data_IF_468255514004
#
_entry.id   IF_468255514004
#
_cell.length_a   1.000
_cell.length_b   1.000
_cell.length_c   1.000
_cell.angle_alpha   90.00
_cell.angle_beta   90.00
_cell.angle_gamma   90.00
#
_symmetry.space_group_name_H-M   'P 1'
#
loop_
_entity.id
_entity.type
_entity.pdbx_description
1 polymer ?
#
# COMPACT_ATOMS: atom_id res chain seq x y z
N UNK A 1 -15.52 15.28 4.43
CA UNK A 1 -15.12 13.85 4.21
C UNK A 1 -13.59 14.08 4.56
N UNK A 2 -13.23 13.04 5.41
CA UNK A 2 -11.44 13.01 5.60
C UNK A 2 -11.25 12.37 4.29
N UNK A 3 -10.22 12.84 3.75
CA UNK A 3 -9.59 11.88 2.45
C UNK A 3 -9.02 10.73 3.17
N UNK A 4 -9.04 9.55 3.03
CA UNK A 4 -8.47 8.31 3.73
C UNK A 4 -6.67 8.74 2.79
N UNK A 5 -6.19 9.52 2.26
CA UNK A 5 -4.98 10.33 1.80
C UNK A 5 -4.48 10.72 2.81
N UNK A 6 -5.36 11.84 3.40
CA UNK A 6 -4.53 12.68 4.31
C UNK A 6 -4.03 11.58 5.53
N UNK A 7 -4.90 11.06 6.23
CA UNK A 7 -4.26 9.61 7.07
C UNK A 7 -2.75 8.94 6.90
N UNK A 8 -2.85 8.49 5.53
CA UNK A 8 -1.32 7.85 5.03
C UNK A 8 -0.41 8.91 5.13
N UNK A 9 -0.08 9.77 5.18
CA UNK A 9 0.80 10.62 5.35
C UNK A 9 1.18 11.71 6.05
N UNK A 10 0.58 11.74 7.42
CA UNK A 10 0.61 12.56 8.10
C UNK A 10 2.44 11.40 8.91
N UNK A 11 3.61 12.12 8.82
CA UNK A 11 5.04 10.95 9.29
C UNK A 11 5.03 12.04 10.51
N UNK A 12 4.79 11.20 11.49
CA UNK A 12 5.33 11.05 12.90
C UNK A 12 6.66 10.42 12.62
N UNK A 13 7.64 11.62 13.00
CA UNK A 13 9.27 11.55 12.55
C UNK A 13 10.12 11.38 11.26
N UNK A 14 10.67 12.29 10.98
CA UNK A 14 11.98 12.09 10.28
C UNK A 14 12.91 11.34 10.70
N UNK A 15 13.51 9.94 10.19
CA UNK A 15 14.70 9.61 10.02
C UNK A 15 15.44 10.02 9.31
N UNK A 16 16.77 10.49 9.65
CA UNK A 16 18.29 11.02 8.84
C UNK A 16 18.69 9.26 8.84
N UNK A 17 18.89 8.69 7.89
CA UNK A 17 18.96 7.60 7.70
C UNK A 17 19.92 7.47 6.34
N UNK A 18 20.94 8.48 6.32
CA UNK A 18 21.74 7.69 4.84
C UNK A 18 22.24 6.21 5.45
N UNK A 19 22.81 5.25 3.90
CA UNK A 19 23.31 4.25 4.29
C UNK A 19 21.92 3.03 4.18
N UNK A 20 22.61 2.29 3.04
CA UNK A 20 22.75 1.08 2.54
C UNK A 20 21.01 0.40 1.92
N UNK A 21 20.16 0.87 1.20
CA UNK A 21 19.04 0.29 0.31
C UNK A 21 19.48 1.13 -1.04
N UNK A 22 19.20 0.32 -2.13
CA UNK A 22 19.76 0.72 -3.13
C UNK A 22 18.28 1.07 -4.11
N UNK A 23 17.35 1.94 -3.55
CA UNK A 23 16.05 2.04 -3.70
C UNK A 23 16.27 3.66 -4.16
N UNK A 24 15.89 3.96 -5.44
CA UNK A 24 15.98 5.46 -6.10
C UNK A 24 15.57 6.50 -4.63
N UNK A 25 16.46 7.78 -4.74
CA UNK A 25 16.47 8.58 -4.14
C UNK A 25 14.42 9.48 -4.43
N UNK A 26 14.14 9.89 -3.45
CA UNK A 26 12.48 9.98 -3.61
C UNK A 26 12.42 11.69 -3.54
N UNK A 27 12.14 12.66 -5.17
CA UNK A 27 12.10 13.83 -5.21
C UNK A 27 11.36 14.16 -4.08
N UNK A 28 12.01 15.72 -3.83
CA UNK A 28 10.94 16.51 -2.85
C UNK A 28 9.25 16.53 -3.14
N UNK A 29 8.35 16.40 -1.95
CA UNK A 29 7.00 16.96 -2.21
C UNK A 29 6.43 15.27 -2.93
N UNK A 30 7.03 14.12 -3.24
CA UNK A 30 7.10 12.76 -3.57
C UNK A 30 6.88 11.59 -2.59
N UNK A 31 6.44 11.07 -2.85
CA UNK A 31 6.17 9.48 -1.95
C UNK A 31 6.14 8.39 -2.77
N UNK A 32 6.65 7.62 -2.07
CA UNK A 32 6.82 5.61 -2.93
C UNK A 32 5.63 5.49 -2.38
N UNK A 33 4.40 5.12 -3.13
CA UNK A 33 3.37 3.99 -3.20
C UNK A 33 3.78 2.20 -3.83
N UNK A 34 3.27 1.19 -2.74
CA UNK A 34 3.45 0.15 -3.42
C UNK A 34 2.13 -0.66 -3.57
N UNK A 35 1.80 -0.78 -4.85
CA UNK A 35 0.66 -1.49 -5.70
C UNK A 35 0.45 -3.50 -5.52
N UNK A 36 -0.84 -3.66 -4.94
CA UNK A 36 -0.57 -5.26 -4.84
C UNK A 36 -2.39 -5.17 -5.38
N UNK A 37 -2.75 -6.16 -6.17
CA UNK A 37 -4.07 -6.76 -6.53
C UNK A 37 -4.75 -8.30 -6.49
N UNK A 38 -5.73 -8.54 -6.07
CA UNK A 38 -5.68 -10.12 -5.34
C UNK A 38 -6.89 -10.30 -6.15
N UNK A 39 -7.70 -11.07 -5.11
CA UNK A 39 -9.30 -11.66 -5.25
C UNK A 39 -10.04 -12.04 -3.84
N UNK A 40 -10.61 -11.31 -3.40
CA UNK A 40 -11.04 -11.90 -1.76
C UNK A 40 -12.68 -12.14 -2.57
N UNK A 41 -13.40 -13.09 -1.73
CA UNK A 41 -14.66 -13.23 -1.63
C UNK A 41 -15.42 -12.27 -1.57
N UNK A 42 -15.34 -11.33 -0.57
CA UNK A 42 -15.62 -10.34 0.08
C UNK A 42 -15.21 -8.67 0.26
N UNK A 43 -15.34 -8.02 0.77
CA UNK A 43 -15.08 -6.72 0.92
C UNK A 43 -14.39 -6.95 2.40
N UNK A 44 -15.07 -7.61 2.98
CA UNK A 44 -15.09 -8.29 4.69
C UNK A 44 -13.96 -9.06 4.98
N UNK A 45 -13.39 -9.85 3.67
CA UNK A 45 -12.35 -10.68 3.59
C UNK A 45 -11.06 -10.02 3.43
N UNK A 46 -10.87 -9.12 2.36
CA UNK A 46 -9.99 -8.16 2.16
C UNK A 46 -9.47 -7.34 3.25
N UNK A 47 -11.04 -6.89 4.08
CA UNK A 47 -10.33 -5.94 5.06
C UNK A 47 -9.19 -6.95 6.20
N UNK A 48 -10.22 -8.12 6.63
CA UNK A 48 -9.76 -9.01 7.52
C UNK A 48 -8.50 -9.02 7.39
N UNK A 49 -7.67 -9.65 6.40
CA UNK A 49 -6.60 -10.06 5.47
C UNK A 49 -5.65 -8.64 5.51
N UNK A 50 -6.18 -7.56 5.59
CA UNK A 50 -5.13 -6.28 5.81
C UNK A 50 -5.23 -5.93 7.46
N UNK A 51 -6.13 -5.68 7.83
CA UNK A 51 -6.16 -5.23 9.49
C UNK A 51 -6.58 -6.13 10.51
N UNK A 52 -7.19 -7.19 10.57
CA UNK A 52 -7.75 -7.86 11.54
C UNK A 52 -6.11 -8.57 12.16
N UNK A 53 -6.31 -8.32 13.30
CA UNK A 53 -5.57 -9.19 14.24
C UNK A 53 -6.35 -9.46 15.79
N UNK A 54 -6.18 -10.72 15.99
CA UNK A 54 -6.68 -11.36 17.14
C UNK A 54 -6.02 -10.27 18.56
N UNK A 55 -5.56 -9.82 18.43
CA UNK A 55 -4.60 -9.04 19.90
C UNK A 55 -3.43 -8.22 19.13
N UNK A 56 -3.40 -7.14 19.79
CA UNK A 56 -2.48 -6.13 19.53
C UNK A 56 -0.70 -6.65 19.08
N UNK A 57 -0.52 -8.13 19.77
CA UNK A 57 0.86 -8.92 20.22
C UNK A 57 1.04 -9.39 19.05
N UNK A 58 -0.51 -9.97 18.05
CA UNK A 58 0.00 -10.92 16.78
C UNK A 58 -0.05 -9.73 15.47
N UNK A 59 0.83 -10.08 14.67
CA UNK A 59 0.79 -9.43 13.25
C UNK A 59 -0.48 -9.94 12.31
N UNK A 60 -0.82 -8.86 11.75
CA UNK A 60 -1.84 -8.93 10.92
C UNK A 60 -1.84 -9.80 9.72
N UNK A 61 -2.44 -10.67 8.72
CA UNK A 61 -2.41 -11.78 7.63
C UNK A 61 -1.40 -11.23 6.67
N UNK A 62 -1.76 -9.91 6.19
CA UNK A 62 -0.66 -9.46 5.55
C UNK A 62 0.69 -9.04 5.54
N UNK A 63 1.05 -9.40 6.96
CA UNK A 63 2.39 -9.02 7.82
C UNK A 63 2.96 -10.24 7.75
N UNK A 64 2.27 -11.51 8.31
CA UNK A 64 3.00 -12.70 8.18
C UNK A 64 3.13 -13.09 7.09
N UNK A 65 2.18 -12.85 5.78
CA UNK A 65 2.40 -13.33 4.41
C UNK A 65 3.41 -12.37 3.75
N UNK A 66 4.14 -11.10 4.20
CA UNK A 66 5.36 -10.24 4.37
C UNK A 66 6.15 -10.46 4.88
N UNK A 67 6.95 -11.72 5.35
CA UNK A 67 7.88 -11.61 6.78
C UNK A 67 9.32 -10.49 6.56
N UNK A 68 9.16 -10.20 5.03
CA UNK A 68 10.33 -9.38 4.90
C UNK A 68 10.11 -7.69 4.67
N UNK A 69 8.94 -7.69 5.47
CA UNK A 69 8.41 -6.40 5.75
C UNK A 69 7.38 -5.67 6.96
N UNK A 70 7.88 -5.64 7.71
CA UNK A 70 7.14 -4.55 8.86
C UNK A 70 6.05 -3.52 8.18
N UNK A 71 4.90 -3.50 8.07
CA UNK A 71 3.66 -3.04 7.60
C UNK A 71 2.67 -2.50 8.70
N UNK A 72 2.98 -1.16 9.16
CA UNK A 72 1.96 0.04 9.89
C UNK A 72 1.32 -0.04 8.93
N UNK A 73 -0.21 -0.73 9.15
CA UNK A 73 -1.69 -0.79 8.87
C UNK A 73 -2.07 0.69 8.52
N UNK A 74 -2.11 1.57 9.45
CA UNK A 74 -2.20 2.97 9.25
C UNK A 74 -2.15 3.75 7.93
N UNK A 75 -1.16 3.15 7.22
CA UNK A 75 -0.39 3.35 5.91
C UNK A 75 -0.47 2.51 5.10
N UNK A 76 -1.78 2.26 4.91
CA UNK A 76 -2.50 0.91 3.57
C UNK A 76 -3.81 1.49 3.50
N UNK A 77 -4.13 1.33 1.75
CA UNK A 77 -5.81 1.67 1.80
C UNK A 77 -5.92 0.96 0.89
N UNK A 78 -6.92 0.47 0.79
CA UNK A 78 -7.39 -0.97 -0.30
C UNK A 78 -9.26 -0.51 -0.72
N UNK A 79 -9.26 -1.18 -1.41
CA UNK A 79 -10.46 -1.31 -2.24
C UNK A 79 -10.80 -2.41 -3.05
N UNK A 80 -12.32 -2.90 -2.45
CA UNK A 80 -12.90 -3.97 -3.20
C UNK A 80 -13.87 -3.52 -4.38
N UNK A 81 -13.98 -4.69 -5.39
CA UNK A 81 -14.88 -4.26 -6.52
C UNK A 81 -14.99 -3.30 -6.94
N UNK A 82 -16.38 -2.26 -6.95
CA UNK A 82 -16.15 -0.89 -7.32
C UNK A 82 -15.53 0.17 -6.94
N UNK A 83 -15.04 0.41 -5.27
CA UNK A 83 -14.17 0.85 -4.60
C UNK A 83 -12.52 0.75 -5.29
N UNK A 84 -12.11 0.16 -6.13
CA UNK A 84 -11.17 0.26 -7.23
C UNK A 84 -10.81 1.13 -7.79
N UNK A 85 -11.40 1.65 -8.52
CA UNK A 85 -11.35 3.20 -8.91
C UNK A 85 -11.39 4.41 -8.74
N UNK A 86 -12.14 4.01 -7.32
CA UNK A 86 -11.82 5.04 -6.08
C UNK A 86 -10.27 5.25 -5.68
N UNK A 87 -10.63 4.06 -4.71
CA UNK A 87 -8.75 3.98 -4.48
C UNK A 87 -7.69 4.21 -5.62
N UNK A 88 -7.90 4.11 -6.88
CA UNK A 88 -6.63 4.54 -7.67
C UNK A 88 -6.70 5.79 -8.04
N UNK A 89 -8.07 6.50 -8.14
CA UNK A 89 -8.54 7.97 -8.15
C UNK A 89 -7.51 9.15 -7.04
N UNK A 90 -7.31 8.49 -6.18
CA UNK A 90 -7.20 8.89 -4.80
C UNK A 90 -5.40 9.29 -5.27
N UNK A 91 -4.60 8.42 -5.50
CA UNK A 91 -3.01 8.46 -5.63
C UNK A 91 -2.52 8.62 -7.08
N UNK A 92 -3.50 8.40 -8.39
CA UNK A 92 -2.89 8.17 -9.58
C UNK A 92 -3.74 9.21 -10.45
N UNK A 93 -2.64 9.99 -11.62
CA UNK A 93 -3.47 10.19 -12.87
C UNK A 93 -4.53 9.53 -13.17
N UNK A 94 -5.32 10.29 -14.06
CA UNK A 94 -6.20 9.36 -15.06
C UNK A 94 -5.29 8.00 -16.04
N UNK A 95 -4.14 8.75 -16.92
CA UNK A 95 -3.48 7.52 -17.20
C UNK A 95 -2.42 6.89 -16.43
N UNK A 96 -1.97 6.79 -15.38
CA UNK A 96 -1.50 5.71 -14.87
C UNK A 96 -2.96 4.57 -14.08
N UNK A 97 -4.33 5.42 -13.58
CA UNK A 97 -5.36 4.63 -13.41
C UNK A 97 -5.64 3.82 -14.58
N UNK A 98 -5.41 4.12 -15.96
CA UNK A 98 -5.47 3.31 -16.82
C UNK A 98 -5.04 2.02 -17.07
N UNK A 99 -3.26 2.42 -17.24
CA UNK A 99 -2.57 1.82 -17.14
C UNK A 99 -2.51 0.01 -15.45
N UNK A 100 -2.83 0.87 -14.72
CA UNK A 100 -3.02 -0.21 -13.18
C UNK A 100 -3.97 -0.78 -13.90
N UNK A 101 -5.32 -0.05 -13.98
CA UNK A 101 -6.48 -0.85 -14.12
C UNK A 101 -6.21 -2.39 -15.06
N UNK A 102 -5.02 -2.39 -16.22
CA UNK A 102 -4.73 -3.36 -17.27
C UNK A 102 -3.91 -4.02 -16.38
N UNK A 103 -3.38 -3.75 -15.57
CA UNK A 103 -2.25 -4.89 -14.86
C UNK A 103 -2.88 -5.81 -13.37
N UNK A 104 -3.96 -4.73 -13.14
CA UNK A 104 -5.06 -5.32 -11.96
C UNK A 104 -5.36 -6.29 -12.82
N UNK A 105 -6.42 -6.42 -14.09
CA UNK A 105 -6.71 -7.33 -14.93
C UNK A 105 -8.23 -7.92 -14.32
N UNK A 106 -8.21 -9.13 -13.86
CA UNK A 106 -9.94 -9.70 -13.53
C UNK A 106 -10.15 -9.33 -12.12
N UNK A 107 -8.79 -8.90 -11.56
CA UNK A 107 -8.75 -9.56 -9.84
C UNK A 107 -9.84 -8.19 -9.44
N UNK A 108 -10.31 -8.39 -8.13
CA UNK A 108 -11.33 -7.88 -8.16
C UNK A 108 -11.03 -6.80 -6.54
N UNK A 109 -9.57 -7.03 -6.52
CA UNK A 109 -9.07 -5.95 -5.21
C UNK A 109 -7.69 -5.17 -4.98
N UNK A 110 -7.85 -4.21 -5.02
CA UNK A 110 -6.70 -3.82 -4.90
C UNK A 110 -5.89 -3.09 -3.32
N UNK A 111 -4.65 -3.25 -2.96
CA UNK A 111 -3.98 -2.74 -1.33
C UNK A 111 -3.22 -1.99 -2.51
N UNK A 112 -3.06 -0.47 -1.32
CA UNK A 112 -1.15 -0.19 -2.03
C UNK A 112 -1.25 0.99 -0.80
N UNK A 113 -0.03 0.38 -0.59
CA UNK A 113 1.03 0.71 1.55
C UNK A 113 1.93 1.65 0.20
N UNK A 114 1.79 2.63 1.46
CA UNK A 114 2.56 4.01 1.83
C UNK A 114 3.93 3.41 1.77
N UNK A 115 4.98 4.36 1.53
CA UNK A 115 6.69 4.09 1.71
C UNK A 115 6.63 3.84 3.14
N UNK A 116 5.84 4.92 4.23
CA UNK A 116 6.03 4.62 5.43
C UNK A 116 5.13 3.74 6.69
N UNK A 117 4.46 2.66 5.65
CA UNK A 117 4.05 1.61 6.09
C UNK A 117 5.07 1.10 6.98
N UNK A 118 6.44 0.91 5.90
CA UNK A 118 7.63 0.00 6.79
C UNK A 118 8.63 1.25 7.43
N UNK A 119 8.04 2.08 8.46
CA UNK A 119 8.86 2.73 9.58
C UNK A 119 10.36 3.35 9.18
N UNK A 120 10.41 3.16 7.98
CA UNK A 120 12.19 3.33 7.55
C UNK A 120 13.25 2.16 7.71
N UNK A 121 12.22 1.29 8.29
CA UNK A 121 12.91 -0.11 8.19
C UNK A 121 13.53 -0.77 6.40
N UNK A 122 14.55 -1.33 6.23
CA UNK A 122 14.45 -1.81 4.98
C UNK A 122 13.34 -2.90 4.93
N UNK A 123 12.89 -2.99 3.44
CA UNK A 123 12.11 -4.13 3.05
C UNK A 123 11.94 -4.87 1.96
N UNK A 124 11.89 -6.14 1.93
CA UNK A 124 11.55 -7.06 0.62
C UNK A 124 9.84 -7.22 0.07
N UNK A 125 9.95 -6.26 -0.84
CA UNK A 125 8.02 -6.95 -1.35
C UNK A 125 7.74 -7.56 -2.90
N UNK A 126 7.52 -8.99 -2.57
CA UNK A 126 6.78 -9.60 -3.67
C UNK A 126 5.52 -10.52 -3.78
N UNK A 127 5.50 -11.57 -4.59
CA UNK A 127 3.78 -11.83 -4.14
C UNK A 127 3.81 -12.87 -3.20
N UNK A 128 2.21 -12.18 -2.37
CA UNK A 128 1.96 -12.99 -1.57
C UNK A 128 0.60 -14.54 -1.56
N UNK A 129 0.98 -15.30 -1.04
CA UNK A 129 -0.59 -16.15 -1.61
C UNK A 129 -1.82 -15.62 -2.03
N UNK A 130 -2.49 -14.14 -1.53
CA UNK A 130 -3.44 -13.88 -1.55
C UNK A 130 -3.08 -12.61 -2.82
N UNK A 131 -1.86 -12.00 -2.83
CA UNK A 131 -2.22 -10.70 -3.46
C UNK A 131 -0.71 -10.43 -4.57
N UNK A 132 -1.30 -10.18 -6.02
CA UNK A 132 0.17 -9.90 -6.63
C UNK A 132 0.71 -8.62 -6.51
N UNK A 133 2.33 -8.62 -6.51
CA UNK A 133 2.53 -7.25 -6.22
C UNK A 133 2.74 -6.73 -7.37
N UNK A 134 2.35 -5.32 -8.22
CA UNK A 134 2.38 -4.71 -8.76
C UNK A 134 3.55 -3.66 -9.22
N UNK A 135 4.27 -3.91 -8.18
CA UNK A 135 5.61 -2.42 -8.52
C UNK A 135 5.22 -1.46 -7.41
N UNK A 136 6.36 -0.51 -7.38
CA UNK A 136 6.59 0.80 -6.61
C UNK A 136 6.28 1.47 -7.70
N UNK A 137 5.59 3.10 -7.08
CA UNK A 137 5.06 4.17 -8.10
C UNK A 137 5.26 5.25 -7.12
N UNK A 138 6.02 6.39 -7.80
CA UNK A 138 6.11 7.85 -7.07
C UNK A 138 4.64 8.34 -7.15
N UNK A 139 3.98 8.84 -6.17
CA UNK A 139 3.17 9.88 -6.19
C UNK A 139 3.08 10.85 -5.80
N UNK A 140 2.72 12.43 -5.69
CA UNK A 140 2.90 13.48 -5.30
C UNK A 140 2.26 13.13 -3.72
N UNK A 141 2.64 13.68 -2.81
CA UNK A 141 2.11 14.16 -0.85
C UNK A 141 0.93 14.73 -1.08
N UNK A 142 0.46 14.78 0.02
CA UNK A 142 -0.67 16.15 -0.43
C UNK A 142 -0.51 17.27 0.28
N UNK A 143 -1.16 18.41 -0.45
CA UNK A 143 -0.88 20.11 -0.11
C UNK A 143 -1.92 20.42 1.40
#
# INVERSE_FOLDING_TARGET
MLSIWRSLFDPAMPSDNDDTDDHPSIPEGMTRVHIFAGNFDTEEALLAYCFDSPDDDTPEPINVDLPGAFVDTTYVATGYANAVPVVLAEFFSPAEQERLRRRIGARNSIVVMSEYAFGGFPYELDDTPKLEYLGAQLVPLPQ
#
